data_IF_754424648211
#
_entry.id   IF_754424648211
#
_cell.length_a   1.000
_cell.length_b   1.000
_cell.length_c   1.000
_cell.angle_alpha   90.00
_cell.angle_beta   90.00
_cell.angle_gamma   90.00
#
_symmetry.space_group_name_H-M   'P 1'
#
loop_
_entity.id
_entity.type
_entity.pdbx_description
1 polymer ?
#
# COMPACT_ATOMS: atom_id res chain seq x y z
N UNK A 1 12.35 -14.24 -3.89
CA UNK A 1 12.84 -14.25 -5.27
C UNK A 1 13.06 -12.63 -4.79
N UNK A 2 14.53 -12.49 -4.49
CA UNK A 2 15.15 -11.30 -4.68
C UNK A 2 14.54 -9.99 -5.82
N UNK A 3 13.90 -8.67 -5.53
CA UNK A 3 13.74 -8.03 -6.25
C UNK A 3 15.11 -7.42 -7.16
N UNK A 4 14.18 -7.79 -8.41
CA UNK A 4 15.24 -8.22 -9.69
C UNK A 4 16.14 -6.34 -9.29
N UNK A 5 17.60 -6.23 -9.62
CA UNK A 5 18.51 -5.19 -9.43
C UNK A 5 17.83 -3.81 -10.50
N UNK A 6 16.81 -4.56 -12.36
CA UNK A 6 16.28 -3.60 -12.83
C UNK A 6 14.98 -3.14 -11.84
N UNK A 7 14.47 -3.73 -11.20
CA UNK A 7 13.30 -3.16 -10.36
C UNK A 7 14.04 -1.66 -9.92
N UNK A 8 15.05 -1.94 -8.81
CA UNK A 8 15.87 -0.58 -7.84
C UNK A 8 16.22 0.07 -9.36
N UNK A 9 17.02 0.12 -10.82
CA UNK A 9 17.43 0.78 -11.41
C UNK A 9 16.22 1.76 -11.93
N UNK A 10 14.95 1.17 -12.22
CA UNK A 10 14.04 2.23 -12.55
C UNK A 10 13.02 3.22 -11.60
N UNK A 11 12.94 2.81 -10.17
CA UNK A 11 12.92 3.43 -9.29
C UNK A 11 13.97 4.84 -8.95
N UNK A 12 15.35 4.00 -9.47
CA UNK A 12 16.62 5.15 -10.04
C UNK A 12 16.38 6.69 -10.67
N UNK A 13 16.05 6.06 -12.09
CA UNK A 13 15.26 6.64 -13.52
C UNK A 13 13.74 7.44 -12.69
N UNK A 14 13.20 7.03 -11.76
CA UNK A 14 11.61 8.24 -11.12
C UNK A 14 12.06 8.97 -10.50
N UNK A 15 12.91 8.74 -9.75
CA UNK A 15 13.67 9.65 -8.66
C UNK A 15 14.31 10.57 -9.32
N UNK A 16 15.25 10.65 -10.07
CA UNK A 16 16.16 11.61 -11.23
C UNK A 16 15.36 13.04 -11.24
N UNK A 17 14.40 13.20 -11.48
CA UNK A 17 13.54 14.32 -11.22
C UNK A 17 13.18 15.39 -10.23
N UNK A 18 13.54 15.46 -8.98
CA UNK A 18 13.35 16.15 -7.72
C UNK A 18 14.34 17.01 -7.44
N UNK A 19 14.16 17.80 -7.23
CA UNK A 19 15.03 19.24 -6.79
C UNK A 19 15.87 19.55 -5.52
N UNK A 20 15.23 18.81 -4.34
CA UNK A 20 16.34 19.18 -3.12
C UNK A 20 16.08 18.26 -1.83
N UNK A 21 16.38 17.13 -1.48
CA UNK A 21 16.75 15.92 -0.11
C UNK A 21 16.95 17.12 1.41
N UNK A 22 16.59 16.86 2.17
CA UNK A 22 16.46 17.82 3.41
C UNK A 22 18.03 16.62 4.00
N UNK A 23 17.69 15.82 3.98
CA UNK A 23 19.23 15.40 4.60
C UNK A 23 20.50 15.47 3.75
N UNK A 24 20.74 15.14 2.44
CA UNK A 24 21.94 15.60 1.51
C UNK A 24 21.77 17.09 0.97
N UNK A 25 20.69 17.44 0.66
CA UNK A 25 20.64 18.42 -0.02
C UNK A 25 20.74 18.67 -1.25
N UNK A 26 20.67 17.14 -1.89
CA UNK A 26 20.28 16.93 -3.36
C UNK A 26 19.38 15.84 -3.41
N UNK A 27 18.41 16.55 -4.64
CA UNK A 27 16.90 15.75 -4.88
C UNK A 27 15.88 16.01 -3.25
N UNK A 28 14.68 16.75 -4.00
CA UNK A 28 13.76 16.41 -2.90
C UNK A 28 12.41 15.39 -3.33
N UNK A 29 11.99 14.81 -2.27
CA UNK A 29 11.95 15.30 -0.83
C UNK A 29 12.82 14.35 -0.38
N UNK A 30 13.53 13.18 -0.81
CA UNK A 30 14.58 12.60 -0.65
C UNK A 30 15.52 12.36 -1.30
N UNK A 31 17.18 12.14 -1.30
CA UNK A 31 17.63 11.65 -2.43
C UNK A 31 18.11 10.25 -2.74
N UNK A 32 17.85 9.79 -4.27
CA UNK A 32 18.00 8.36 -4.69
C UNK A 32 18.86 7.74 -3.56
N UNK A 33 19.97 8.47 -3.26
CA UNK A 33 21.20 7.93 -2.45
C UNK A 33 20.44 7.35 -1.12
N UNK A 34 20.22 8.44 -0.48
CA UNK A 34 19.59 8.86 0.89
C UNK A 34 18.23 7.69 1.37
N UNK A 35 17.13 7.30 0.03
CA UNK A 35 16.33 6.82 0.34
C UNK A 35 16.42 5.28 -0.18
N UNK A 36 17.72 4.94 -0.69
CA UNK A 36 18.35 3.71 -0.88
C UNK A 36 19.38 3.25 0.51
N UNK A 37 20.17 3.97 0.78
CA UNK A 37 20.47 3.77 2.06
C UNK A 37 19.19 3.58 3.28
N UNK A 38 18.40 4.38 3.16
CA UNK A 38 17.11 4.18 4.13
C UNK A 38 16.12 3.21 4.24
N UNK A 39 16.18 2.22 2.88
CA UNK A 39 15.61 1.06 2.48
C UNK A 39 15.74 0.05 3.37
N UNK A 40 15.03 -0.34 4.48
CA UNK A 40 14.57 -2.09 4.67
C UNK A 40 13.75 -3.02 4.04
N UNK A 41 14.86 -3.53 3.12
CA UNK A 41 13.57 -4.33 2.08
C UNK A 41 13.55 -5.88 2.87
N UNK A 42 12.19 -6.34 2.53
CA UNK A 42 11.45 -7.31 3.59
C UNK A 42 12.32 -8.18 2.64
N UNK A 43 12.66 -9.21 3.45
CA UNK A 43 13.94 -10.62 3.82
C UNK A 43 12.55 -11.24 2.85
N UNK A 44 13.69 -12.23 2.12
CA UNK A 44 13.12 -13.45 1.22
C UNK A 44 12.21 -14.26 1.82
N UNK A 45 12.58 -14.70 2.78
CA UNK A 45 11.79 -15.64 4.12
C UNK A 45 10.93 -14.69 4.93
N UNK A 46 10.70 -13.66 4.66
CA UNK A 46 9.31 -13.25 5.16
C UNK A 46 8.29 -13.71 4.77
N UNK A 47 6.99 -13.70 5.56
CA UNK A 47 5.90 -14.48 5.72
C UNK A 47 4.97 -13.59 3.93
N UNK A 48 4.37 -14.86 3.02
CA UNK A 48 4.36 -13.99 1.65
C UNK A 48 2.81 -13.14 2.12
N UNK A 49 2.36 -13.88 2.83
CA UNK A 49 0.87 -13.01 3.55
C UNK A 49 0.73 -11.78 3.46
N UNK A 50 1.83 -11.64 4.81
CA UNK A 50 1.83 -10.22 5.35
C UNK A 50 2.84 -9.98 5.61
N UNK A 51 3.81 -9.71 5.03
CA UNK A 51 5.05 -9.49 4.47
C UNK A 51 6.16 -9.69 6.30
N UNK A 52 5.80 -9.73 7.23
CA UNK A 52 6.50 -9.76 8.70
C UNK A 52 7.93 -11.16 8.19
N UNK A 53 8.60 -10.72 9.47
CA UNK A 53 9.78 -11.61 9.78
C UNK A 53 9.21 -13.11 10.31
N UNK A 54 9.85 -14.09 9.72
CA UNK A 54 9.15 -15.39 10.10
C UNK A 54 10.35 -15.87 11.39
N UNK A 55 9.89 -16.31 12.64
CA UNK A 55 10.75 -16.72 13.16
C UNK A 55 10.83 -18.13 14.10
N UNK A 56 11.49 -18.70 13.60
CA UNK A 56 11.76 -20.37 14.01
C UNK A 56 10.12 -21.11 13.45
N UNK A 57 10.02 -20.42 12.04
CA UNK A 57 9.00 -21.39 11.25
C UNK A 57 7.34 -20.45 11.75
N UNK A 58 7.24 -19.70 12.74
CA UNK A 58 6.14 -18.56 12.84
C UNK A 58 6.48 -17.64 12.27
N UNK A 59 4.89 -17.36 11.82
CA UNK A 59 4.92 -15.57 11.65
C UNK A 59 4.59 -14.69 12.84
N UNK A 60 5.19 -13.80 12.68
CA UNK A 60 5.03 -12.70 13.52
C UNK A 60 3.40 -12.18 13.56
N UNK A 61 3.02 -12.18 12.74
CA UNK A 61 1.89 -11.25 13.06
C UNK A 61 0.86 -11.93 13.35
N UNK A 62 -0.18 -11.66 14.12
CA UNK A 62 -0.95 -12.64 15.27
C UNK A 62 -2.62 -12.82 13.91
N UNK A 63 -2.39 -11.85 12.97
CA UNK A 63 -3.77 -11.69 12.13
C UNK A 63 -2.97 -13.00 11.70
N UNK A 64 -2.20 -13.25 10.53
CA UNK A 64 -1.76 -14.34 10.28
C UNK A 64 -1.84 -15.81 10.95
N UNK A 65 -1.36 -15.58 12.19
CA UNK A 65 -1.53 -16.68 12.83
C UNK A 65 -2.80 -17.42 13.33
N UNK A 66 -3.87 -16.20 13.28
CA UNK A 66 -5.09 -16.88 13.89
C UNK A 66 -6.07 -16.45 12.29
N UNK A 67 -5.04 -17.00 11.39
CA UNK A 67 -6.35 -17.07 9.95
C UNK A 67 -6.66 -15.87 9.96
N UNK A 68 -6.68 -14.57 10.69
CA UNK A 68 -8.10 -13.39 10.41
C UNK A 68 -7.00 -12.83 9.32
N UNK A 69 -5.77 -12.54 8.39
CA UNK A 69 -5.68 -12.22 6.94
C UNK A 69 -6.54 -12.90 6.07
N UNK A 70 -7.50 -12.07 5.39
CA UNK A 70 -8.09 -12.23 4.06
C UNK A 70 -7.32 -12.09 2.54
N UNK A 71 -6.26 -11.25 2.29
CA UNK A 71 -5.60 -11.07 1.70
C UNK A 71 -4.66 -12.48 1.19
N UNK A 72 -4.40 -12.36 0.02
CA UNK A 72 -3.71 -13.82 -0.57
C UNK A 72 -2.17 -13.80 0.06
N UNK A 73 -1.56 -12.34 -0.73
CA UNK A 73 0.28 -11.83 -0.80
C UNK A 73 -0.17 -10.61 -0.70
N UNK A 74 0.97 -10.40 0.32
CA UNK A 74 1.35 -8.90 0.32
C UNK A 74 2.68 -8.56 -0.24
N UNK A 75 2.70 -7.58 -1.79
CA UNK A 75 3.90 -6.89 -1.89
C UNK A 75 3.67 -5.67 -1.11
N UNK A 76 5.14 -5.54 -1.19
CA UNK A 76 6.01 -4.42 -0.56
C UNK A 76 6.92 -3.36 -1.26
N UNK A 77 6.35 -2.31 -1.37
CA UNK A 77 6.85 -1.45 -2.94
C UNK A 77 8.53 -0.70 -2.07
N UNK A 78 8.47 -0.33 -0.76
CA UNK A 78 9.92 0.31 -0.21
C UNK A 78 10.11 -0.23 0.75
N UNK A 79 10.18 -1.46 1.33
CA UNK A 79 10.25 -1.76 2.32
C UNK A 79 9.74 -1.88 3.92
N UNK A 80 10.18 -1.86 4.91
CA UNK A 80 9.86 -1.71 6.09
C UNK A 80 10.21 -0.12 6.39
N UNK A 81 8.76 -0.22 7.04
CA UNK A 81 8.87 1.54 7.70
C UNK A 81 9.35 1.83 8.29
N UNK A 82 10.77 1.97 8.06
CA UNK A 82 12.03 2.65 9.18
C UNK A 82 12.59 3.95 8.41
N UNK A 83 13.46 4.66 8.84
CA UNK A 83 14.80 5.60 8.51
C UNK A 83 13.79 6.52 7.58
N UNK A 84 14.16 6.53 6.05
CA UNK A 84 13.75 7.83 5.28
C UNK A 84 12.41 7.31 4.83
N UNK A 85 12.14 5.81 4.25
CA UNK A 85 10.43 5.43 3.73
C UNK A 85 9.79 6.01 5.20
N UNK A 86 10.27 6.00 6.36
CA UNK A 86 9.32 6.62 7.47
C UNK A 86 9.10 8.40 6.86
N UNK A 87 10.32 8.38 6.92
CA UNK A 87 10.29 10.19 6.59
C UNK A 87 9.21 10.87 6.03
N UNK A 88 9.47 9.71 4.47
CA UNK A 88 8.85 10.08 3.19
C UNK A 88 7.23 9.94 3.17
N UNK A 89 6.93 8.68 4.31
CA UNK A 89 5.11 9.00 4.40
C UNK A 89 4.70 9.49 5.46
N UNK A 90 5.26 10.06 6.59
CA UNK A 90 4.79 10.75 7.55
C UNK A 90 4.81 12.51 6.63
N UNK A 91 5.91 12.40 5.61
CA UNK A 91 5.59 14.31 4.93
C UNK A 91 4.25 14.39 4.25
N UNK A 92 4.02 13.06 3.25
CA UNK A 92 2.41 12.91 2.24
C UNK A 92 1.61 13.12 3.32
N UNK A 93 1.68 12.29 4.33
CA UNK A 93 0.69 11.97 5.18
C UNK A 93 -0.56 12.83 6.02
N UNK A 94 1.03 13.26 7.02
CA UNK A 94 0.50 14.43 8.09
C UNK A 94 1.38 15.90 7.62
N UNK A 95 2.26 16.30 6.83
CA UNK A 95 2.49 17.17 6.02
C UNK A 95 1.90 17.85 4.95
N UNK A 96 1.33 16.87 4.26
CA UNK A 96 0.69 16.37 2.97
C UNK A 96 1.63 17.37 2.11
N UNK A 97 2.79 17.10 1.83
CA UNK A 97 3.80 17.57 1.03
C UNK A 97 3.37 17.02 -0.25
N UNK A 98 3.51 17.93 -1.07
CA UNK A 98 3.41 17.63 -2.72
C UNK A 98 4.20 16.68 -3.29
N UNK A 99 5.73 17.06 -2.94
CA UNK A 99 6.63 16.63 -3.57
C UNK A 99 7.07 15.51 -2.93
N UNK A 100 6.03 15.22 -1.70
CA UNK A 100 6.23 13.64 -1.11
C UNK A 100 5.27 12.51 -1.60
N UNK A 101 4.00 13.22 -1.86
CA UNK A 101 3.03 12.89 -2.90
C UNK A 101 3.32 12.49 -4.07
N UNK A 102 4.02 13.14 -4.99
CA UNK A 102 4.69 12.58 -6.29
C UNK A 102 5.54 11.60 -6.03
N UNK A 103 6.62 11.73 -5.46
CA UNK A 103 7.96 10.79 -5.01
C UNK A 103 7.29 9.33 -4.70
N UNK A 104 5.72 9.44 -3.75
CA UNK A 104 5.40 7.69 -3.28
C UNK A 104 4.44 7.68 -4.77
N UNK A 105 4.09 8.41 -5.68
CA UNK A 105 3.32 7.95 -6.52
C UNK A 105 4.30 7.59 -7.78
N UNK A 106 5.15 7.86 -8.37
CA UNK A 106 6.41 7.38 -9.11
C UNK A 106 6.66 6.17 -8.34
N UNK A 107 7.44 6.19 -7.40
CA UNK A 107 7.75 4.72 -6.41
C UNK A 107 6.83 4.09 -6.71
N UNK A 108 5.99 3.55 -6.31
CA UNK A 108 4.58 2.93 -7.09
C UNK A 108 4.27 2.49 -8.13
N UNK A 109 4.42 3.51 -8.68
CA UNK A 109 4.56 3.15 -10.39
C UNK A 109 5.87 2.15 -10.96
N UNK A 110 6.65 2.69 -10.47
CA UNK A 110 8.01 2.11 -10.51
C UNK A 110 7.70 0.82 -10.35
N UNK A 111 7.35 -0.06 -9.06
CA UNK A 111 6.71 -0.99 -8.69
C UNK A 111 5.95 -1.85 -9.14
N UNK A 112 4.77 -1.71 -9.84
CA UNK A 112 3.39 -1.87 -10.50
C UNK A 112 4.32 -2.07 -11.91
N UNK A 113 5.11 -1.58 -12.43
CA UNK A 113 5.83 -1.46 -13.84
C UNK A 113 6.86 -3.14 -13.82
N UNK A 114 7.56 -2.87 -12.81
CA UNK A 114 8.82 -4.24 -13.01
C UNK A 114 8.48 -5.06 -12.01
N UNK A 115 7.29 -5.42 -11.21
CA UNK A 115 7.10 -6.03 -10.36
C UNK A 115 6.04 -7.53 -11.28
N UNK A 116 7.07 -8.39 -11.18
CA UNK A 116 6.03 -9.33 -11.94
C UNK A 116 4.49 -9.68 -11.87
N UNK A 117 3.94 -9.98 -10.36
CA UNK A 117 2.97 -9.93 -9.81
C UNK A 117 2.06 -9.00 -9.78
N UNK A 118 2.67 -7.67 -10.42
CA UNK A 118 1.81 -6.74 -10.37
C UNK A 118 0.78 -6.47 -11.32
N UNK A 119 1.84 -7.15 -12.39
CA UNK A 119 1.15 -6.74 -14.02
C UNK A 119 -0.08 -8.14 -14.28
N UNK A 120 -0.24 -8.70 -13.07
CA UNK A 120 -1.25 -10.40 -13.44
C UNK A 120 -2.72 -9.74 -12.83
N UNK A 121 -2.63 -8.53 -12.67
CA UNK A 121 -3.90 -7.84 -11.25
C UNK A 121 -4.59 -7.40 -12.87
N UNK A 122 -6.19 -7.78 -12.64
CA UNK A 122 -7.27 -7.42 -13.44
C UNK A 122 -7.47 -6.03 -12.93
N UNK A 123 -7.43 -5.44 -12.09
CA UNK A 123 -7.76 -4.53 -10.60
C UNK A 123 -7.01 -3.98 -9.93
N UNK A 124 -6.66 -2.71 -10.11
CA UNK A 124 -5.68 -2.25 -9.02
C UNK A 124 -6.58 -1.10 -8.17
N UNK A 125 -6.88 -1.04 -6.99
CA UNK A 125 -7.68 0.12 -6.52
C UNK A 125 -6.74 0.08 -5.29
N UNK A 126 -7.12 1.25 -4.68
CA UNK A 126 -6.38 2.03 -3.35
C UNK A 126 -7.70 1.96 -2.05
N UNK A 127 -6.79 1.27 -0.99
CA UNK A 127 -8.26 1.61 -0.26
C UNK A 127 -8.63 2.39 -0.15
N UNK A 128 -10.32 2.39 0.22
CA UNK A 128 -11.26 3.63 0.24
C UNK A 128 -11.06 4.64 1.37
N UNK A 129 -11.32 5.73 1.23
CA UNK A 129 -11.48 6.80 2.76
C UNK A 129 -12.52 7.20 3.25
N UNK A 130 -12.87 7.13 4.08
CA UNK A 130 -14.02 8.02 4.62
C UNK A 130 -14.30 9.20 4.45
N UNK A 131 -15.75 10.20 3.93
CA UNK A 131 -14.96 12.04 3.77
C UNK A 131 -14.49 12.44 5.11
N UNK A 132 -15.18 11.80 6.31
CA UNK A 132 -14.31 12.78 7.58
C UNK A 132 -13.13 12.47 7.51
N UNK A 133 -12.61 11.38 7.22
CA UNK A 133 -11.16 11.28 7.05
C UNK A 133 -10.33 12.25 6.86
N UNK A 134 -11.13 13.21 5.61
CA UNK A 134 -10.23 14.51 5.01
C UNK A 134 -9.23 15.75 5.39
N UNK A 135 -10.44 15.55 6.78
CA UNK A 135 -9.94 16.86 7.56
C UNK A 135 -9.56 18.09 7.00
N UNK A 136 -10.37 18.59 6.04
CA UNK A 136 -10.27 19.72 5.18
C UNK A 136 -9.19 19.85 4.09
N UNK A 137 -9.03 18.52 3.86
CA UNK A 137 -7.96 18.51 2.31
C UNK A 137 -9.13 18.31 1.26
N UNK A 138 -8.32 18.63 0.40
CA UNK A 138 -9.23 17.91 -1.03
C UNK A 138 -9.41 16.74 -1.69
N UNK A 139 -7.81 16.10 -1.26
CA UNK A 139 -7.81 14.64 -1.58
C UNK A 139 -7.44 13.76 -0.53
N UNK A 140 -7.58 12.93 -0.13
CA UNK A 140 -7.04 11.91 0.71
C UNK A 140 -5.70 11.59 -0.11
N UNK A 141 -4.41 11.27 1.22
CA UNK A 141 -2.94 11.20 0.71
C UNK A 141 -2.90 10.34 0.15
N UNK A 142 -3.26 9.07 0.21
CA UNK A 142 -3.38 7.27 -0.55
C UNK A 142 -4.02 7.63 -2.01
N UNK A 143 -5.09 8.54 -2.15
CA UNK A 143 -5.98 8.58 -3.46
C UNK A 143 -5.24 9.58 -4.15
N UNK A 144 -4.32 10.40 -3.61
CA UNK A 144 -3.53 11.66 -4.33
C UNK A 144 -2.17 10.82 -5.25
N UNK A 145 -1.64 9.96 -3.86
CA UNK A 145 -0.66 8.74 -4.56
C UNK A 145 -0.74 8.08 -5.57
N UNK A 146 -2.08 7.57 -5.12
CA UNK A 146 -2.61 6.24 -6.05
C UNK A 146 -2.62 7.15 -7.81
N UNK A 147 -3.29 8.11 -7.65
CA UNK A 147 -3.52 8.95 -8.87
C UNK A 147 -2.17 9.26 -9.70
N UNK A 148 -1.67 10.04 -8.59
CA UNK A 148 0.20 10.16 -9.30
C UNK A 148 1.10 8.63 -9.69
N UNK A 149 0.58 7.85 -9.55
CA UNK A 149 0.87 6.74 -10.30
C UNK A 149 0.47 6.44 -11.22
N UNK A 150 -1.01 6.65 -11.68
CA UNK A 150 -1.98 6.39 -12.64
C UNK A 150 -1.88 7.41 -13.58
N UNK A 151 -1.29 8.46 -13.79
CA UNK A 151 -1.14 9.45 -14.21
C UNK A 151 0.49 8.63 -14.90
N UNK A 152 1.35 8.46 -14.13
CA UNK A 152 2.48 7.51 -14.28
C UNK A 152 2.44 7.22 -15.16
N UNK A 153 1.49 6.20 -15.29
CA UNK A 153 1.59 4.83 -15.92
C UNK A 153 0.73 4.27 -17.53
N UNK A 154 -0.25 5.85 -17.72
CA UNK A 154 -1.08 6.10 -18.61
C UNK A 154 0.00 5.99 -19.90
N UNK A 155 -0.51 5.44 -21.14
CA UNK A 155 -1.69 4.19 -21.50
C UNK A 155 -1.00 2.83 -21.24
N UNK A 156 -2.01 2.05 -20.63
CA UNK A 156 -1.45 0.82 -21.03
C UNK A 156 -2.02 0.05 -19.42
N UNK A 157 -2.21 -0.02 -18.16
CA UNK A 157 -2.40 -0.54 -17.37
C UNK A 157 -3.35 -0.39 -16.59
N UNK A 158 -3.86 -1.52 -15.89
CA UNK A 158 -5.71 -1.55 -15.32
C UNK A 158 -5.89 -0.82 -14.31
N UNK A 159 -5.16 0.63 -13.97
CA UNK A 159 -5.41 1.35 -13.07
C UNK A 159 -6.82 1.68 -13.08
N UNK A 160 -7.74 1.71 -12.05
CA UNK A 160 -9.09 2.16 -12.62
C UNK A 160 -9.13 3.43 -12.30
N UNK A 161 -9.98 4.49 -12.92
CA UNK A 161 -9.86 5.56 -12.75
C UNK A 161 -10.96 6.10 -11.56
N UNK A 162 -11.48 4.79 -10.52
CA UNK A 162 -12.24 4.89 -9.41
C UNK A 162 -13.68 5.80 -9.61
N UNK A 163 -13.58 5.40 -11.01
CA UNK A 163 -15.47 6.27 -10.97
C UNK A 163 -16.30 5.13 -11.75
N UNK A 164 -16.97 4.93 -11.37
CA UNK A 164 -17.65 4.62 -10.23
C UNK A 164 -16.67 3.50 -9.45
N UNK A 165 -16.94 3.35 -7.95
CA UNK A 165 -15.47 2.77 -7.39
C UNK A 165 -16.29 1.91 -7.04
N UNK A 166 -15.03 0.44 -6.85
CA UNK A 166 -15.85 -1.00 -6.35
C UNK A 166 -15.93 -0.80 -5.21
N UNK A 167 -15.30 -0.28 -4.87
CA UNK A 167 -15.01 -0.45 -3.22
C UNK A 167 -15.41 1.30 -2.47
N UNK A 168 -16.32 1.28 -1.16
CA UNK A 168 -16.22 2.20 -0.34
C UNK A 168 -16.36 1.98 1.23
N UNK A 169 -15.79 3.14 1.76
CA UNK A 169 -16.19 3.35 3.40
C UNK A 169 -17.16 3.49 3.45
N UNK A 170 -18.14 2.67 4.35
CA UNK A 170 -19.42 3.00 4.31
C UNK A 170 -19.75 3.67 5.96
N UNK A 171 -18.68 3.48 6.66
CA UNK A 171 -18.24 3.33 8.67
C UNK A 171 -17.62 4.41 8.71
N UNK A 172 -17.46 5.83 9.55
CA UNK A 172 -15.87 6.27 9.93
C UNK A 172 -15.54 5.35 11.04
N UNK A 173 -14.44 5.06 10.90
CA UNK A 173 -13.47 4.31 12.16
C UNK A 173 -12.69 5.24 12.78
N UNK A 174 -12.43 5.05 13.99
CA UNK A 174 -11.65 5.96 15.36
C UNK A 174 -10.18 5.44 14.58
N UNK A 175 -9.43 6.54 14.83
CA UNK A 175 -7.91 6.40 14.58
C UNK A 175 -7.43 5.10 14.90
N UNK A 176 -7.34 3.82 13.84
CA UNK A 176 -6.55 2.65 14.57
C UNK A 176 -4.92 2.84 15.05
N UNK A 177 -4.65 3.66 15.15
CA UNK A 177 -3.04 4.12 15.94
C UNK A 177 -2.91 4.32 17.45
N UNK A 178 -2.58 3.55 17.90
CA UNK A 178 -2.70 3.07 19.47
C UNK A 178 -3.24 2.01 19.43
N UNK A 179 -4.31 1.57 19.22
CA UNK A 179 -4.98 0.79 19.35
C UNK A 179 -4.47 -0.48 19.51
N UNK A 180 -4.93 -1.58 20.36
CA UNK A 180 -4.10 -3.00 20.60
C UNK A 180 -4.57 -4.00 18.93
N UNK A 181 -3.86 -5.12 18.37
CA UNK A 181 -4.42 -5.54 17.62
C UNK A 181 -5.58 -6.31 17.47
N UNK A 182 -6.22 -7.22 18.39
CA UNK A 182 -7.08 -7.56 18.00
C UNK A 182 -8.55 -6.64 18.18
N UNK A 183 -7.95 -4.94 18.72
CA UNK A 183 -9.24 -4.04 18.23
C UNK A 183 -9.17 -3.40 17.33
N UNK A 184 -7.93 -3.49 16.69
CA UNK A 184 -7.90 -3.09 14.65
C UNK A 184 -8.85 -3.67 13.74
N UNK A 185 -9.28 -4.96 14.09
CA UNK A 185 -9.91 -6.18 13.82
C UNK A 185 -10.69 -6.03 14.05
N UNK A 186 -11.24 -5.89 15.20
CA UNK A 186 -13.07 -5.56 15.65
C UNK A 186 -13.29 -4.11 14.76
N UNK A 187 -12.84 -2.78 14.97
CA UNK A 187 -12.91 -1.87 14.45
C UNK A 187 -12.96 -1.81 13.02
N UNK A 188 -12.31 -2.61 12.10
CA UNK A 188 -12.66 -2.70 10.40
C UNK A 188 -13.69 -3.54 10.14
N UNK A 189 -14.36 -4.26 10.99
CA UNK A 189 -15.02 -5.11 10.58
C UNK A 189 -16.50 -4.42 10.26
N UNK A 190 -17.18 -4.62 8.64
CA UNK A 190 -18.05 -3.92 8.53
C UNK A 190 -18.04 -2.60 7.92
N UNK A 191 -16.67 -1.72 8.02
CA UNK A 191 -16.59 -0.57 7.42
C UNK A 191 -16.51 -0.42 6.11
N UNK A 192 -16.26 -1.36 5.62
CA UNK A 192 -16.24 -1.35 4.12
C UNK A 192 -17.68 -1.84 3.22
N UNK A 193 -18.20 -1.34 1.90
CA UNK A 193 -18.90 -2.55 0.97
C UNK A 193 -18.59 -2.25 -0.31
N UNK A 194 -19.37 -3.05 -1.54
CA UNK A 194 -19.03 -2.92 -2.39
C UNK A 194 -19.35 -1.59 -3.17
N UNK A 195 -19.06 -1.06 -3.84
CA UNK A 195 -19.42 0.02 -4.75
C UNK A 195 -20.87 -0.46 -6.15
N UNK A 196 -20.84 0.49 -6.56
CA UNK A 196 -22.00 0.74 -8.29
C UNK A 196 -21.55 -0.19 -8.94
N UNK A 197 -20.02 -0.97 -9.12
CA UNK A 197 -19.68 -2.04 -10.81
C UNK A 197 -19.44 -3.45 -9.84
N UNK A 198 -20.23 -4.00 -9.87
CA UNK A 198 -19.99 -5.39 -9.46
C UNK A 198 -19.14 -6.34 -10.24
N UNK A 199 -19.79 -6.54 -11.74
CA UNK A 199 -19.72 -7.15 -12.46
C UNK A 199 -18.23 -7.78 -12.94
N UNK A 200 -17.45 -7.01 -12.99
CA UNK A 200 -15.98 -6.65 -13.73
C UNK A 200 -15.01 -7.30 -12.30
N UNK A 201 -15.44 -7.31 -11.25
CA UNK A 201 -15.00 -7.92 -10.04
C UNK A 201 -14.55 -9.70 -10.37
N UNK A 202 -16.12 -10.52 -10.43
CA UNK A 202 -16.65 -11.77 -10.62
C UNK A 202 -15.11 -12.59 -11.07
N UNK A 203 -14.57 -13.36 -10.49
CA UNK A 203 -13.48 -14.01 -11.45
C UNK A 203 -11.91 -13.16 -11.42
N UNK A 204 -12.54 -11.93 -11.27
CA UNK A 204 -10.88 -11.21 -11.45
C UNK A 204 -9.64 -11.42 -10.03
N UNK A 205 -8.78 -10.70 -10.33
CA UNK A 205 -6.84 -10.48 -10.03
C UNK A 205 -7.43 -9.23 -9.44
N UNK A 206 -7.53 -8.77 -8.29
CA UNK A 206 -7.50 -7.27 -7.41
C UNK A 206 -6.60 -7.72 -6.85
N UNK A 207 -6.11 -6.45 -6.55
CA UNK A 207 -4.93 -6.16 -5.67
C UNK A 207 -5.28 -4.71 -5.56
N UNK A 208 -5.09 -4.43 -3.80
CA UNK A 208 -5.60 -3.25 -2.96
C UNK A 208 -4.57 -2.80 -2.65
N UNK A 209 -4.01 -1.78 -3.03
CA UNK A 209 -2.88 -0.96 -2.84
C UNK A 209 -3.37 -0.21 -1.05
N UNK A 210 -2.10 0.17 0.04
CA UNK A 210 -2.71 0.83 1.24
C UNK A 210 -0.81 1.24 1.08
N UNK A 211 -1.42 2.73 2.43
CA UNK A 211 0.38 3.36 2.21
C UNK A 211 1.17 2.19 3.05
N UNK A 212 0.87 1.56 4.61
CA UNK A 212 1.41 1.35 5.19
C UNK A 212 0.49 -0.12 5.93
N UNK A 213 1.18 -1.29 5.55
CA UNK A 213 0.60 -2.38 6.11
C UNK A 213 0.70 -2.98 7.67
N UNK A 214 -0.45 -2.30 8.69
CA UNK A 214 0.14 -2.76 10.39
C UNK A 214 -0.12 -4.26 11.22
N UNK A 215 -1.23 -4.07 11.11
CA UNK A 215 -1.75 -5.27 11.16
C UNK A 215 -2.61 -6.22 10.03
N UNK A 216 -2.72 -5.84 8.77
CA UNK A 216 -3.82 -5.93 7.89
C UNK A 216 -4.80 -6.13 7.66
N UNK A 217 -5.66 -5.26 9.08
CA UNK A 217 -6.92 -5.38 9.15
C UNK A 217 -7.77 -4.96 8.35
N UNK A 218 -7.53 -3.37 8.04
CA UNK A 218 -7.90 -2.89 6.77
C UNK A 218 -7.89 -3.85 5.47
N UNK A 219 -6.78 -3.82 5.34
CA UNK A 219 -6.85 -4.85 3.80
C UNK A 219 -8.02 -6.03 3.92
N UNK A 220 -8.06 -6.84 5.22
CA UNK A 220 -8.24 -8.34 5.04
C UNK A 220 -9.89 -7.71 5.11
N UNK A 221 -10.55 -6.64 4.81
CA UNK A 221 -11.84 -6.22 5.33
C UNK A 221 -11.80 -5.99 3.65
N UNK A 222 -11.34 -5.28 3.30
CA UNK A 222 -11.40 -5.23 2.22
C UNK A 222 -11.80 -6.19 0.90
N UNK A 223 -10.32 -6.64 0.93
CA UNK A 223 -10.19 -8.42 0.60
C UNK A 223 -11.68 -9.07 0.85
N UNK A 224 -11.87 -9.50 2.11
CA UNK A 224 -13.19 -10.16 2.37
C UNK A 224 -14.55 -9.75 1.69
N UNK A 225 -14.98 -7.95 1.46
CA UNK A 225 -15.61 -7.76 1.10
C UNK A 225 -15.57 -7.97 -0.96
N UNK A 226 -14.64 -7.56 -1.23
CA UNK A 226 -14.53 -7.80 -2.56
C UNK A 226 -14.43 -9.28 -3.03
N UNK A 227 -13.85 -10.73 -2.63
CA UNK A 227 -14.42 -11.32 -2.38
C UNK A 227 -15.72 -12.75 -1.88
N UNK A 228 -15.93 -12.16 -1.22
CA UNK A 228 -17.71 -12.61 -0.94
C UNK A 228 -18.78 -11.80 -1.03
N UNK A 229 -18.79 -11.17 -1.38
CA UNK A 229 -19.90 -9.96 -2.22
C UNK A 229 -19.53 -10.13 -3.68
N UNK A 230 -18.08 -9.58 -4.01
CA UNK A 230 -17.90 -8.88 -5.41
C UNK A 230 -17.77 -10.59 -6.56
N UNK A 231 -16.88 -11.64 -5.83
CA UNK A 231 -16.58 -12.93 -6.51
C UNK A 231 -15.42 -12.47 -7.32
N UNK A 232 -14.33 -11.63 -6.26
CA UNK A 232 -13.23 -11.83 -6.69
C UNK A 232 -12.10 -12.70 -6.70
N UNK A 233 -12.12 -13.40 -7.53
CA UNK A 233 -10.99 -14.97 -7.84
C UNK A 233 -9.70 -15.08 -6.58
N UNK A 234 -9.37 -14.01 -6.77
CA UNK A 234 -7.86 -13.38 -5.55
C UNK A 234 -8.30 -12.01 -5.58
N UNK A 235 -7.58 -11.98 -4.01
CA UNK A 235 -7.34 -10.33 -3.47
C UNK A 235 -6.52 -10.48 -2.90
N UNK A 236 -5.42 -9.83 -3.52
CA UNK A 236 -3.63 -9.69 -2.62
C UNK A 236 -2.87 -8.06 -2.55
N UNK A 237 -2.51 -8.25 -1.75
CA UNK A 237 -2.59 -6.12 -1.24
C UNK A 237 -1.17 -5.90 -1.95
N UNK A 238 -1.08 -4.57 -2.35
CA UNK A 238 0.52 -3.58 -2.69
C UNK A 238 0.61 -2.39 -1.51
N UNK A 239 1.23 -2.69 -0.49
CA UNK A 239 1.15 -1.54 0.51
C UNK A 239 2.83 -0.73 -0.06
N UNK A 240 3.02 0.41 0.20
CA UNK A 240 4.27 1.17 -0.09
C UNK A 240 5.24 0.97 1.21
N UNK A 241 4.82 0.46 2.42
CA UNK A 241 5.65 -0.24 3.28
C UNK A 241 5.26 -0.78 4.31
N UNK A 242 5.94 -2.21 5.14
CA UNK A 242 5.73 -2.83 5.96
C UNK A 242 5.79 -1.94 7.87
N UNK A 243 5.15 -1.92 9.07
CA UNK A 243 5.49 -1.81 9.89
C UNK A 243 5.74 -3.42 10.08
N UNK A 244 7.37 -2.83 10.97
CA UNK A 244 8.27 -3.67 11.30
C UNK A 244 7.31 -4.19 12.79
N UNK A 245 7.77 -5.84 12.74
CA UNK A 245 6.95 -5.70 14.00
C UNK A 245 7.70 -5.55 15.63
N UNK A 246 7.71 -4.69 16.02
CA UNK A 246 8.61 -4.70 17.44
C UNK A 246 8.00 -5.48 18.60
N UNK A 247 8.94 -6.93 18.90
CA UNK A 247 9.31 -7.30 20.01
C UNK A 247 8.97 -6.32 21.08
N UNK A 248 8.10 -6.23 21.72
CA UNK A 248 7.74 -5.35 22.92
C UNK A 248 8.67 -6.15 24.04
#
# INVERSE_FOLDING_TARGET
MTGSPRAVRSLWEALRAHRCCRTCRRGYPISPACLAAGLAPIPPDACPRCAQRVHHGRCASLGCRRGWLSVGTTHVALGYKQGDVQRLLIAAKDAADPGAVTLLGRLLAGFIVHHPAARAYDIVLPVPFHPLSLRGRPVHPLTAVYLGAAEALRPGYPLDDLTPPFLVQVRAMAPLRGQAEPDRWRAVRGAFALGFSTRMLRGARVAVIDDVMTTGATLSECARVLREQGGAAVVDAIVLARQPWSVI
#
